data_IF_055226621536
#
_entry.id   IF_055226621536
#
_cell.length_a   1.000
_cell.length_b   1.000
_cell.length_c   1.000
_cell.angle_alpha   90.00
_cell.angle_beta   90.00
_cell.angle_gamma   90.00
#
_symmetry.space_group_name_H-M   'P 1'
#
loop_
_entity.id
_entity.type
_entity.pdbx_description
1 polymer ?
#
# COMPACT_ATOMS: atom_id res chain seq x y z
N UNK A 1 20.52 5.40 59.34
CA UNK A 1 20.20 5.06 57.88
C UNK A 1 19.52 5.07 57.58
N UNK A 2 18.21 6.11 57.49
CA UNK A 2 16.48 5.92 57.20
C UNK A 2 16.27 7.36 57.04
N UNK A 3 16.62 8.20 56.43
CA UNK A 3 16.23 9.33 55.31
C UNK A 3 16.91 9.66 53.83
N UNK A 4 16.70 8.75 53.18
CA UNK A 4 17.47 9.05 51.95
C UNK A 4 15.61 8.43 51.04
N UNK A 5 15.35 8.29 51.32
CA UNK A 5 14.25 6.87 50.82
C UNK A 5 12.87 7.94 50.26
N UNK A 6 12.98 8.93 50.29
CA UNK A 6 11.61 9.67 50.56
C UNK A 6 11.76 10.67 49.49
N UNK A 7 13.04 11.00 48.95
CA UNK A 7 13.12 12.32 47.71
C UNK A 7 12.90 11.49 46.37
N UNK A 8 13.17 9.89 46.33
CA UNK A 8 13.58 9.06 45.00
C UNK A 8 12.07 9.01 44.19
N UNK A 9 10.95 9.25 45.15
CA UNK A 9 9.76 8.75 44.85
C UNK A 9 8.82 9.94 43.97
N UNK A 10 9.56 11.16 44.29
CA UNK A 10 8.96 12.53 43.67
C UNK A 10 9.59 13.30 42.55
N UNK A 11 10.38 12.62 41.95
CA UNK A 11 11.34 12.66 40.62
C UNK A 11 11.03 11.59 39.74
N UNK A 12 10.16 10.47 39.98
CA UNK A 12 9.26 9.41 39.20
C UNK A 12 7.83 9.70 38.51
N UNK A 13 7.46 10.33 39.15
CA UNK A 13 6.25 11.47 38.82
C UNK A 13 6.27 12.64 37.70
N UNK A 14 7.23 12.91 37.35
CA UNK A 14 7.11 14.32 36.16
C UNK A 14 7.52 13.48 35.16
N UNK A 15 7.98 12.33 34.89
CA UNK A 15 8.46 11.56 33.56
C UNK A 15 7.11 10.32 33.36
N UNK A 16 5.75 11.21 32.53
CA UNK A 16 4.59 10.32 32.13
C UNK A 16 3.64 11.28 31.55
N UNK A 17 3.61 12.78 31.53
CA UNK A 17 2.94 13.88 30.72
C UNK A 17 3.40 14.20 29.48
N UNK A 18 4.36 13.38 29.17
CA UNK A 18 5.32 13.77 28.11
C UNK A 18 3.76 13.24 26.81
N UNK A 19 2.72 13.32 26.04
CA UNK A 19 2.29 12.94 25.05
C UNK A 19 1.20 11.61 25.36
N UNK A 20 0.22 11.82 25.76
CA UNK A 20 -0.70 10.81 25.49
C UNK A 20 -1.32 10.93 25.04
N UNK A 21 -1.48 10.16 23.91
CA UNK A 21 -2.18 10.26 22.84
C UNK A 21 -3.66 10.95 22.45
N UNK A 22 -3.61 11.85 21.69
CA UNK A 22 -5.15 13.03 21.63
C UNK A 22 -6.42 11.99 21.84
N UNK A 23 -6.50 10.82 21.62
CA UNK A 23 -7.65 10.11 21.04
C UNK A 23 -7.60 9.05 22.37
N UNK A 24 -8.48 8.73 23.18
CA UNK A 24 -8.04 7.58 24.02
C UNK A 24 -8.80 6.08 23.58
N UNK A 25 -9.39 6.29 22.22
CA UNK A 25 -10.13 5.31 21.75
C UNK A 25 -10.40 5.55 20.09
N UNK A 26 -10.28 4.28 19.52
CA UNK A 26 -10.26 4.25 18.33
C UNK A 26 -11.43 5.18 17.42
N UNK A 27 -12.61 5.05 18.38
CA UNK A 27 -13.84 5.97 18.26
C UNK A 27 -13.30 7.22 17.85
N UNK A 28 -12.72 7.96 18.63
CA UNK A 28 -12.41 9.89 19.07
C UNK A 28 -11.48 9.16 17.72
N UNK A 29 -10.54 8.73 17.26
CA UNK A 29 -9.88 8.81 16.13
C UNK A 29 -10.33 9.17 15.04
N UNK A 30 -11.44 8.15 14.53
CA UNK A 30 -12.57 7.46 13.42
C UNK A 30 -13.30 9.08 13.36
N UNK A 31 -14.22 9.75 14.58
CA UNK A 31 -14.93 10.52 14.74
C UNK A 31 -14.20 12.21 14.21
N UNK A 32 -12.79 12.19 14.71
CA UNK A 32 -12.11 13.11 13.63
C UNK A 32 -11.79 13.11 12.76
N UNK A 33 -11.07 12.06 11.90
CA UNK A 33 -11.56 11.34 10.48
C UNK A 33 -12.78 12.10 10.02
N UNK A 34 -13.81 11.45 10.11
CA UNK A 34 -15.13 11.86 9.55
C UNK A 34 -15.32 13.68 9.56
N UNK A 35 -15.09 13.91 10.80
CA UNK A 35 -14.72 15.68 10.79
C UNK A 35 -14.47 16.27 9.32
N UNK A 36 -13.52 15.72 9.11
CA UNK A 36 -12.42 16.18 8.28
C UNK A 36 -12.96 15.41 6.51
N UNK A 37 -13.18 14.16 6.52
CA UNK A 37 -13.94 13.69 5.79
C UNK A 37 -15.37 14.65 5.18
N UNK A 38 -16.00 15.24 6.12
CA UNK A 38 -17.23 15.94 5.45
C UNK A 38 -16.31 17.61 4.58
N UNK A 39 -15.72 17.67 5.03
CA UNK A 39 -15.07 18.97 4.71
C UNK A 39 -14.67 18.51 3.56
N UNK A 40 -13.88 17.67 2.99
CA UNK A 40 -13.18 16.84 1.63
C UNK A 40 -14.31 17.11 0.49
N UNK A 41 -15.62 16.17 1.48
CA UNK A 41 -16.46 15.66 0.51
C UNK A 41 -17.72 16.55 0.18
N UNK A 42 -17.32 17.87 0.66
CA UNK A 42 -18.05 19.19 0.69
C UNK A 42 -17.51 20.07 -0.37
N UNK A 43 -15.74 19.72 -0.43
CA UNK A 43 -15.22 20.52 -1.49
C UNK A 43 -14.95 19.82 -2.75
N UNK A 44 -14.88 18.20 -2.75
CA UNK A 44 -15.29 17.47 -4.01
C UNK A 44 -16.25 17.54 -4.92
N UNK A 45 -17.83 18.19 -4.51
CA UNK A 45 -18.76 18.92 -4.88
C UNK A 45 -18.70 19.72 -6.25
N UNK A 46 -17.22 20.67 -6.06
CA UNK A 46 -17.40 21.78 -6.59
C UNK A 46 -16.05 21.10 -7.84
N UNK A 47 -16.70 21.41 -9.21
CA UNK A 47 -15.77 21.24 -10.33
C UNK A 47 -14.62 22.61 -10.47
N UNK A 48 -13.39 21.77 -10.66
CA UNK A 48 -11.91 22.43 -10.96
C UNK A 48 -12.42 23.85 -12.22
N UNK A 49 -12.73 23.17 -12.73
CA UNK A 49 -12.60 24.09 -13.98
C UNK A 49 -13.57 25.69 -14.16
N UNK A 50 -14.78 25.15 -13.25
CA UNK A 50 -15.99 26.19 -13.10
C UNK A 50 -15.44 27.39 -11.80
N UNK A 51 -14.49 26.51 -10.50
CA UNK A 51 -13.78 27.59 -9.50
C UNK A 51 -12.64 28.21 -10.78
N UNK A 52 -12.02 27.93 -11.50
CA UNK A 52 -11.27 28.38 -12.40
C UNK A 52 -11.58 29.39 -12.99
N UNK A 53 -12.77 29.31 -13.66
CA UNK A 53 -13.39 30.42 -14.13
C UNK A 53 -13.94 31.39 -13.53
N UNK A 54 -14.35 31.10 -12.27
CA UNK A 54 -15.18 31.90 -11.73
C UNK A 54 -14.50 32.81 -10.68
N UNK A 55 -12.84 32.51 -10.65
CA UNK A 55 -11.76 33.36 -10.22
C UNK A 55 -10.72 33.97 -10.83
N UNK A 56 -11.16 33.82 -12.88
CA UNK A 56 -9.87 34.21 -13.37
C UNK A 56 -9.60 35.93 -13.36
N UNK A 57 -10.12 36.53 -12.66
CA UNK A 57 -9.92 38.27 -12.37
C UNK A 57 -9.17 38.25 -10.67
N UNK A 58 -9.42 37.22 -10.26
CA UNK A 58 -8.68 36.95 -8.60
C UNK A 58 -7.01 36.39 -8.86
N UNK A 59 -7.37 35.59 -9.55
CA UNK A 59 -5.92 34.34 -9.23
C UNK A 59 -4.49 35.06 -9.81
N UNK A 60 -3.86 34.94 -9.40
CA UNK A 60 -2.86 35.44 -10.05
C UNK A 60 -1.46 34.55 -10.19
N UNK A 61 -0.61 35.16 -11.24
CA UNK A 61 0.55 33.98 -11.05
C UNK A 61 1.66 34.02 -9.62
N UNK A 62 1.78 33.06 -9.22
CA UNK A 62 3.06 32.70 -8.35
C UNK A 62 4.21 31.70 -8.78
N UNK A 63 5.29 32.20 -7.88
CA UNK A 63 6.23 31.77 -8.53
C UNK A 63 6.47 30.67 -7.05
N UNK A 64 6.15 29.23 -7.11
CA UNK A 64 6.44 28.59 -5.92
C UNK A 64 6.51 27.36 -6.78
N UNK A 65 6.97 26.04 -6.31
CA UNK A 65 7.45 24.72 -6.54
C UNK A 65 5.90 23.82 -6.24
N UNK A 66 4.83 23.37 -6.97
CA UNK A 66 3.66 22.90 -6.85
C UNK A 66 3.47 21.52 -7.33
N UNK A 67 3.98 20.31 -6.57
CA UNK A 67 4.31 19.28 -7.10
C UNK A 67 4.80 19.37 -8.96
N UNK A 68 5.34 20.63 -9.56
CA UNK A 68 6.63 20.25 -10.68
C UNK A 68 5.68 20.88 -11.43
N UNK A 69 4.66 22.20 -11.09
CA UNK A 69 4.28 22.16 -12.36
C UNK A 69 4.22 23.43 -12.82
N UNK A 70 4.83 23.64 -13.94
CA UNK A 70 5.15 24.55 -15.05
C UNK A 70 4.62 26.12 -14.74
N UNK A 71 3.25 26.09 -14.37
CA UNK A 71 2.53 27.32 -14.53
C UNK A 71 1.83 27.24 -12.46
N UNK A 72 1.64 27.93 -11.89
CA UNK A 72 0.73 28.50 -10.91
C UNK A 72 0.15 29.24 -10.98
N UNK A 73 -1.25 29.16 -10.48
CA UNK A 73 -1.94 30.78 -9.88
C UNK A 73 -2.61 30.34 -9.19
N UNK A 74 -2.89 31.49 -7.95
CA UNK A 74 -3.46 31.54 -6.42
C UNK A 74 -3.96 33.02 -6.71
N UNK A 75 -5.11 32.81 -5.23
CA UNK A 75 -5.67 33.58 -4.28
C UNK A 75 -5.54 33.30 -3.02
N UNK A 76 -6.15 33.72 -2.20
CA UNK A 76 -6.24 33.57 -0.91
C UNK A 76 -7.02 32.71 -0.25
N UNK A 77 -7.86 32.13 -1.50
CA UNK A 77 -8.94 30.94 -1.36
C UNK A 77 -8.70 29.55 -2.22
N UNK A 78 -7.27 30.05 -3.17
CA UNK A 78 -7.24 28.28 -4.57
C UNK A 78 -6.19 28.65 -4.54
N UNK A 79 -5.50 27.69 -5.10
CA UNK A 79 -4.16 27.46 -5.58
C UNK A 79 -4.20 26.08 -6.97
N UNK A 80 -3.98 26.58 -8.42
CA UNK A 80 -3.82 25.63 -9.17
C UNK A 80 -2.40 25.63 -9.57
N UNK A 81 -2.01 24.22 -9.93
CA UNK A 81 -1.03 24.37 -10.94
C UNK A 81 -1.82 23.56 -12.09
N UNK A 82 -0.74 23.87 -13.02
CA UNK A 82 -0.60 23.78 -14.58
C UNK A 82 0.81 22.82 -15.07
N UNK A 83 0.28 22.22 -16.08
CA UNK A 83 0.81 20.99 -16.62
C UNK A 83 2.11 22.18 -17.63
N UNK A 84 3.10 22.35 -18.87
CA UNK A 84 3.39 22.33 -19.81
C UNK A 84 2.59 22.88 -21.23
N UNK A 85 0.93 22.46 -20.76
CA UNK A 85 -0.17 22.11 -22.18
C UNK A 85 -1.05 23.09 -21.61
N UNK A 86 -1.05 23.34 -20.37
CA UNK A 86 -2.09 24.21 -19.57
C UNK A 86 -3.22 23.78 -19.20
N UNK A 87 -2.87 21.75 -19.16
CA UNK A 87 -3.68 21.31 -18.62
C UNK A 87 -3.32 21.28 -16.77
N UNK A 88 -4.70 21.46 -16.09
CA UNK A 88 -4.85 21.36 -14.43
C UNK A 88 -4.00 19.88 -13.80
N UNK A 89 -3.14 20.11 -13.59
CA UNK A 89 -2.56 19.20 -12.23
C UNK A 89 -3.17 18.69 -10.90
N UNK A 90 -3.04 20.13 -10.47
CA UNK A 90 -3.56 19.96 -9.10
C UNK A 90 -4.31 21.40 -8.82
N UNK A 91 -4.74 21.00 -7.81
CA UNK A 91 -6.12 21.94 -7.02
C UNK A 91 -6.27 22.07 -5.66
N UNK A 92 -5.86 23.13 -5.00
CA UNK A 92 -5.73 23.64 -3.00
C UNK A 92 -6.38 24.58 -2.88
N UNK A 93 -7.76 24.44 -2.18
CA UNK A 93 -8.82 24.61 -1.43
C UNK A 93 -7.70 25.17 0.04
N UNK A 94 -7.72 26.20 0.11
CA UNK A 94 -7.23 27.25 1.67
C UNK A 94 -8.04 27.29 2.15
N UNK A 95 -7.50 27.54 3.73
CA UNK A 95 -8.18 27.95 4.59
C UNK A 95 -9.68 26.88 4.89
N UNK A 96 -9.35 26.04 4.88
CA UNK A 96 -10.16 24.60 5.79
C UNK A 96 -10.52 24.62 6.86
N UNK A 97 -9.82 24.57 7.65
CA UNK A 97 -9.96 24.33 9.42
C UNK A 97 -8.70 25.98 9.73
N UNK A 98 -8.62 26.03 11.18
CA UNK A 98 -7.80 27.38 11.97
C UNK A 98 -6.79 26.70 11.59
N UNK A 99 -5.74 27.89 11.01
CA UNK A 99 -4.40 27.79 10.76
C UNK A 99 -4.59 27.59 8.70
N UNK A 100 -3.01 27.08 8.48
CA UNK A 100 -2.61 27.39 7.22
C UNK A 100 -3.22 26.10 6.18
N UNK A 101 -4.21 25.20 6.52
CA UNK A 101 -4.61 24.35 6.11
C UNK A 101 -5.27 24.17 4.78
N UNK A 102 -4.98 23.39 3.83
CA UNK A 102 -5.50 23.25 3.08
C UNK A 102 -6.05 21.83 2.36
N UNK A 103 -7.52 21.52 1.47
CA UNK A 103 -7.66 20.48 0.84
C UNK A 103 -6.53 20.48 -1.07
N UNK A 104 -5.56 19.40 -1.01
CA UNK A 104 -4.73 19.24 -2.07
C UNK A 104 -5.66 18.09 -2.93
N UNK A 105 -5.84 18.31 -4.19
CA UNK A 105 -6.48 17.84 -5.27
C UNK A 105 -5.73 17.21 -6.68
N UNK A 106 -5.46 16.07 -6.38
CA UNK A 106 -3.86 16.00 -7.57
C UNK A 106 -4.69 14.97 -8.96
N UNK A 107 -4.00 15.63 -10.24
CA UNK A 107 -4.68 14.81 -10.89
C UNK A 107 -3.90 14.42 -12.16
N UNK A 108 -4.83 13.35 -12.73
CA UNK A 108 -3.52 12.25 -13.68
C UNK A 108 -3.77 13.13 -15.07
N UNK A 109 -2.71 12.75 -16.31
CA UNK A 109 -3.09 13.53 -16.94
C UNK A 109 -3.78 13.55 -17.79
N UNK A 110 -4.26 12.66 -17.51
CA UNK A 110 -6.02 11.98 -18.54
C UNK A 110 -7.10 13.52 -17.88
N UNK A 111 -6.73 14.00 -16.67
CA UNK A 111 -7.63 14.57 -15.83
C UNK A 111 -8.65 14.36 -14.66
N UNK A 112 -8.32 12.69 -14.35
CA UNK A 112 -8.94 11.61 -13.72
C UNK A 112 -8.39 12.20 -12.61
N UNK A 113 -9.50 12.43 -10.99
CA UNK A 113 -8.52 12.64 -9.70
C UNK A 113 -7.42 11.15 -9.43
N UNK A 114 -6.39 11.72 -9.36
CA UNK A 114 -5.05 10.86 -8.46
C UNK A 114 -5.24 10.46 -6.73
N UNK A 115 -5.64 11.91 -6.60
CA UNK A 115 -4.98 12.07 -4.87
C UNK A 115 -6.08 13.22 -4.71
N UNK A 116 -6.29 12.86 -3.16
CA UNK A 116 -6.87 14.06 -2.36
C UNK A 116 -6.68 13.74 -0.92
N UNK A 117 -5.91 14.95 0.15
CA UNK A 117 -5.70 14.70 1.45
C UNK A 117 -6.45 16.50 1.95
N UNK A 118 -6.13 16.37 3.00
CA UNK A 118 -6.04 17.38 4.03
C UNK A 118 -4.29 17.75 4.33
N UNK A 119 -3.81 18.82 4.04
CA UNK A 119 -2.45 19.41 4.80
C UNK A 119 -3.06 20.14 5.89
N UNK A 120 -2.28 20.22 7.19
CA UNK A 120 -2.90 21.07 7.88
C UNK A 120 -1.40 21.18 8.93
N UNK A 121 -0.99 22.92 8.78
CA UNK A 121 0.14 23.01 9.24
C UNK A 121 1.58 22.06 9.18
N UNK A 122 1.86 21.86 7.62
CA UNK A 122 2.91 21.12 7.39
C UNK A 122 3.00 19.90 7.75
N UNK A 123 1.33 19.19 8.30
CA UNK A 123 1.37 17.60 8.66
C UNK A 123 0.48 17.29 7.54
N UNK A 124 0.09 16.31 6.93
CA UNK A 124 -1.03 15.44 6.43
C UNK A 124 -1.67 14.88 7.38
N UNK A 125 -3.24 15.04 7.56
CA UNK A 125 -4.01 15.11 8.40
C UNK A 125 -5.36 13.89 7.52
N UNK A 126 -5.85 13.53 8.64
CA UNK A 126 -7.13 13.12 8.14
C UNK A 126 -7.18 11.57 6.97
N UNK A 127 -7.88 11.36 5.90
CA UNK A 127 -7.79 9.94 5.40
C UNK A 127 -7.04 10.49 4.35
N UNK A 128 -6.02 9.78 3.44
CA UNK A 128 -5.27 10.23 2.62
C UNK A 128 -6.22 9.49 1.48
N UNK A 129 -6.77 9.52 0.64
CA UNK A 129 -7.30 8.97 -0.68
C UNK A 129 -6.65 8.78 -2.10
N UNK A 130 -6.44 7.62 -2.31
CA UNK A 130 -5.74 7.56 -3.96
C UNK A 130 -6.66 6.77 -4.52
N UNK A 131 -6.45 7.16 -6.13
CA UNK A 131 -7.69 6.93 -7.14
C UNK A 131 -6.60 5.84 -8.42
N UNK A 132 -7.16 5.32 -9.05
CA UNK A 132 -6.92 4.54 -10.02
C UNK A 132 -6.69 5.28 -11.24
N UNK A 133 -6.29 5.60 -12.62
CA UNK A 133 -6.14 6.16 -13.62
C UNK A 133 -7.93 5.96 -13.99
N UNK A 134 -8.81 4.77 -13.69
CA UNK A 134 -9.87 4.64 -14.17
C UNK A 134 -11.08 5.27 -12.99
N UNK A 135 -10.83 5.85 -12.46
CA UNK A 135 -11.50 6.62 -11.45
C UNK A 135 -11.87 6.12 -10.22
N UNK A 136 -11.57 4.67 -9.68
CA UNK A 136 -11.73 3.63 -9.25
C UNK A 136 -11.12 3.64 -8.03
N UNK A 137 -11.62 3.76 -6.39
CA UNK A 137 -10.47 4.00 -5.61
C UNK A 137 -9.77 2.64 -5.52
N UNK A 138 -8.18 3.43 -5.18
CA UNK A 138 -7.00 2.74 -4.83
C UNK A 138 -6.90 2.33 -3.78
N UNK A 139 -6.59 3.50 -2.58
CA UNK A 139 -6.42 3.57 -1.53
C UNK A 139 -6.94 4.64 -0.28
N UNK A 140 -7.09 4.03 1.25
CA UNK A 140 -7.42 5.09 1.83
C UNK A 140 -6.16 5.03 3.11
N UNK A 141 -5.50 5.98 3.23
CA UNK A 141 -4.51 5.82 4.51
C UNK A 141 -4.94 6.76 5.51
N UNK A 142 -5.05 6.63 6.52
CA UNK A 142 -5.28 7.55 7.72
C UNK A 142 -4.33 8.31 8.05
N UNK A 143 -4.07 9.40 8.33
CA UNK A 143 -3.03 9.92 8.76
C UNK A 143 -3.67 10.91 9.81
N UNK A 144 -2.34 11.22 10.96
CA UNK A 144 -2.76 12.01 12.19
C UNK A 144 -1.27 12.44 12.18
N UNK A 145 -1.43 13.92 12.27
CA UNK A 145 -0.01 14.63 12.22
C UNK A 145 0.88 14.51 11.85
N UNK A 146 0.85 14.05 10.42
CA UNK A 146 2.10 13.33 9.43
C UNK A 146 2.07 11.83 9.29
N UNK A 147 1.89 11.04 10.63
CA UNK A 147 2.37 9.76 10.63
C UNK A 147 0.76 8.96 10.26
N UNK A 148 1.39 7.53 9.89
CA UNK A 148 0.13 6.63 10.10
C UNK A 148 -0.63 6.40 11.12
N UNK A 149 -1.68 6.43 11.16
CA UNK A 149 -2.83 5.90 12.66
C UNK A 149 -4.10 5.12 11.95
N UNK A 150 -4.35 3.88 12.39
CA UNK A 150 -5.41 3.54 11.93
C UNK A 150 -5.50 2.70 10.47
N UNK A 151 -6.47 1.80 10.31
CA UNK A 151 -6.80 1.15 9.72
C UNK A 151 -6.52 1.69 7.93
N UNK A 152 -5.42 1.48 7.47
CA UNK A 152 -5.13 1.94 6.07
C UNK A 152 -5.79 0.70 5.24
N UNK A 153 -6.71 1.35 4.00
CA UNK A 153 -7.27 -0.41 3.13
C UNK A 153 -6.30 0.25 1.96
N UNK A 154 -5.92 -0.74 1.26
CA UNK A 154 -5.97 -1.22 -0.57
C UNK A 154 -6.99 -1.52 -1.13
N UNK A 155 -7.31 -1.17 -2.20
CA UNK A 155 -8.14 -1.72 -3.29
C UNK A 155 -7.99 -2.47 -4.72
N UNK A 156 -8.26 -3.44 -4.86
CA UNK A 156 -8.22 -3.82 -6.67
C UNK A 156 -8.97 -3.05 -7.65
N UNK A 157 -8.33 -2.80 -8.56
CA UNK A 157 -9.63 -2.02 -9.57
C UNK A 157 -10.58 -2.67 -10.16
N UNK A 158 -11.23 -3.70 -9.83
CA UNK A 158 -12.73 -4.67 -9.19
C UNK A 158 -13.42 -3.63 -8.38
N UNK A 159 -12.52 -2.93 -7.54
CA UNK A 159 -13.07 -2.28 -6.16
C UNK A 159 -12.94 -2.93 -4.84
N UNK A 160 -12.92 -4.27 -5.05
CA UNK A 160 -12.79 -5.29 -4.14
C UNK A 160 -11.64 -4.77 -3.23
N UNK A 161 -11.19 -5.31 -1.85
CA UNK A 161 -10.79 -5.12 -0.99
C UNK A 161 -9.22 -5.86 -1.50
N UNK A 162 -7.75 -5.21 -1.29
CA UNK A 162 -6.81 -6.23 -1.69
C UNK A 162 -5.96 -6.19 -0.34
N UNK A 163 -5.73 -5.84 0.54
CA UNK A 163 -5.35 -5.71 1.33
C UNK A 163 -6.03 -4.21 3.03
N UNK A 164 -6.04 -4.76 4.00
CA UNK A 164 -5.51 -4.00 5.44
C UNK A 164 -4.56 -4.29 6.61
N UNK A 165 -4.41 -3.29 6.48
CA UNK A 165 -2.75 -3.01 7.36
C UNK A 165 -3.16 -1.86 8.34
N UNK A 166 -3.49 -2.17 10.16
CA UNK A 166 -3.49 -1.49 10.68
C UNK A 166 -2.03 -0.68 11.32
N UNK A 167 -1.88 0.72 11.67
CA UNK A 167 -1.02 1.26 11.83
C UNK A 167 -0.94 2.10 13.49
N UNK A 168 0.10 2.14 14.03
CA UNK A 168 0.47 3.10 15.42
C UNK A 168 1.47 4.15 15.47
N UNK A 169 1.49 5.03 15.35
CA UNK A 169 2.60 6.09 15.07
C UNK A 169 3.44 5.56 14.08
N UNK A 170 3.12 5.00 12.83
CA UNK A 170 3.61 4.89 11.36
C UNK A 170 4.53 3.02 11.50
N UNK A 171 3.71 2.42 12.31
CA UNK A 171 3.98 1.08 13.00
C UNK A 171 2.69 0.61 12.57
N UNK A 172 3.33 -0.66 11.91
CA UNK A 172 1.99 -1.63 11.51
C UNK A 172 2.32 -2.65 12.76
N UNK A 173 0.94 -2.71 13.04
CA UNK A 173 0.89 -3.19 14.46
C UNK A 173 -1.02 -4.44 14.11
N UNK A 174 -0.75 -5.37 15.01
CA UNK A 174 -1.81 -6.17 15.23
C UNK A 174 -2.10 -6.98 13.74
N UNK A 175 -3.26 -7.40 13.42
CA UNK A 175 -3.39 -8.20 12.59
C UNK A 175 -3.98 -7.82 10.90
N UNK A 176 -3.13 -7.70 10.01
CA UNK A 176 -3.46 -7.64 8.48
C UNK A 176 -3.77 -8.84 7.79
N UNK A 177 -4.99 -7.98 6.94
CA UNK A 177 -5.82 -9.16 5.99
C UNK A 177 -5.36 -9.32 4.54
N UNK A 178 -5.18 -9.88 3.46
CA UNK A 178 -4.93 -10.10 2.28
C UNK A 178 -5.61 -10.36 1.80
N UNK A 179 -6.25 -10.34 0.50
CA UNK A 179 -7.58 -10.54 -0.13
C UNK A 179 -7.09 -11.02 -1.68
N UNK A 180 -7.76 -12.08 -2.01
CA UNK A 180 -8.13 -12.34 -3.48
C UNK A 180 -9.17 -11.52 -3.90
N UNK A 181 -9.10 -11.03 -5.80
CA UNK A 181 -9.38 -9.87 -6.67
C UNK A 181 -11.22 -10.42 -6.06
N UNK A 182 -11.24 -11.63 -5.72
CA UNK A 182 -12.91 -12.28 -5.61
C UNK A 182 -13.16 -11.73 -4.19
N UNK A 183 -12.46 -11.15 -3.51
CA UNK A 183 -13.07 -10.60 -1.53
C UNK A 183 -12.97 -11.72 -0.62
N UNK A 184 -12.14 -13.05 -1.06
CA UNK A 184 -11.85 -14.12 -0.24
C UNK A 184 -10.80 -13.51 0.42
N UNK A 185 -10.60 -14.16 1.78
CA UNK A 185 -9.38 -13.98 2.35
C UNK A 185 -8.10 -15.03 1.84
N UNK A 186 -6.55 -14.22 1.59
CA UNK A 186 -5.66 -15.31 1.02
C UNK A 186 -4.83 -15.20 1.95
N UNK A 187 -5.08 -14.18 2.94
CA UNK A 187 -3.74 -14.01 4.20
C UNK A 187 -3.93 -14.00 5.03
N UNK A 188 -3.63 -14.17 6.28
CA UNK A 188 -3.53 -13.41 7.45
C UNK A 188 -2.50 -13.20 8.74
N UNK A 189 -2.03 -12.22 8.72
CA UNK A 189 -0.85 -12.06 9.46
C UNK A 189 -0.74 -11.29 10.11
N UNK A 190 -0.02 -11.12 11.66
CA UNK A 190 0.32 -10.47 12.78
C UNK A 190 1.51 -9.70 13.01
N UNK A 191 1.35 -8.59 12.60
CA UNK A 191 2.75 -7.47 13.09
C UNK A 191 2.81 -6.90 14.32
N UNK A 192 4.05 -6.67 14.89
CA UNK A 192 4.13 -6.19 16.29
C UNK A 192 5.63 -4.94 15.74
N UNK A 193 5.27 -3.63 15.89
CA UNK A 193 6.34 -2.87 15.65
C UNK A 193 6.87 -2.87 13.87
N UNK A 194 6.40 -3.20 12.87
CA UNK A 194 6.57 -3.18 11.29
C UNK A 194 7.24 -5.05 10.97
N UNK A 195 7.03 -5.65 12.27
CA UNK A 195 7.98 -6.98 12.27
C UNK A 195 6.64 -8.08 12.73
N UNK A 196 6.52 -9.29 11.53
CA UNK A 196 6.05 -10.24 11.62
C UNK A 196 6.34 -10.92 12.79
N UNK A 197 5.02 -11.06 13.75
CA UNK A 197 5.03 -11.60 15.37
C UNK A 197 3.64 -12.31 15.80
N UNK A 198 3.25 -13.18 16.23
CA UNK A 198 2.43 -14.39 16.22
C UNK A 198 1.83 -14.87 14.76
N UNK A 199 0.43 -15.27 15.01
CA UNK A 199 -0.04 -16.04 13.86
C UNK A 199 0.03 -15.99 12.34
N UNK A 200 -0.24 -16.81 11.81
CA UNK A 200 0.12 -16.77 10.01
C UNK A 200 -1.02 -17.95 9.56
N UNK A 201 -1.79 -17.21 8.74
CA UNK A 201 -2.70 -18.34 7.70
C UNK A 201 -2.47 -17.91 6.22
N UNK A 202 -2.00 -18.37 5.48
CA UNK A 202 -2.71 -18.74 3.83
C UNK A 202 -3.78 -19.10 3.70
N UNK A 203 -4.64 -19.18 2.52
CA UNK A 203 -5.70 -19.57 2.60
C UNK A 203 -5.68 -19.97 0.76
N UNK A 204 -6.50 -21.12 0.56
CA UNK A 204 -7.00 -21.44 -1.04
C UNK A 204 -8.27 -20.52 -1.46
N UNK A 205 -8.13 -20.42 -2.62
CA UNK A 205 -9.36 -19.45 -3.36
C UNK A 205 -10.86 -20.18 -2.71
N UNK A 206 -10.62 -21.32 -2.64
CA UNK A 206 -11.74 -22.21 -1.85
C UNK A 206 -12.17 -21.77 -0.57
N UNK A 207 -11.65 -21.03 0.15
CA UNK A 207 -11.63 -20.44 1.59
C UNK A 207 -10.73 -21.75 2.61
N UNK A 208 -10.27 -22.43 2.28
CA UNK A 208 -9.65 -23.91 2.93
C UNK A 208 -8.58 -23.60 3.07
N UNK A 209 -7.70 -23.88 4.36
CA UNK A 209 -6.26 -23.18 5.02
C UNK A 209 -5.31 -23.95 3.82
N UNK A 210 -4.88 -23.57 3.22
CA UNK A 210 -3.20 -23.79 2.73
C UNK A 210 -2.35 -23.92 3.45
N UNK A 211 -1.96 -23.14 4.49
CA UNK A 211 -0.69 -23.11 5.04
C UNK A 211 -1.61 -22.43 6.58
N UNK A 212 -0.92 -22.82 7.63
CA UNK A 212 -0.61 -22.02 8.79
C UNK A 212 0.48 -22.20 9.91
N UNK A 213 1.06 -21.21 10.64
CA UNK A 213 2.18 -21.17 11.64
C UNK A 213 2.15 -19.84 12.22
N UNK A 214 3.30 -19.81 12.83
CA UNK A 214 3.52 -18.51 13.49
C UNK A 214 4.67 -18.00 12.84
N UNK A 215 4.82 -16.34 13.64
CA UNK A 215 6.08 -15.88 13.39
C UNK A 215 6.44 -15.06 14.34
N UNK A 216 7.73 -15.06 14.94
CA UNK A 216 8.64 -14.25 15.95
C UNK A 216 10.03 -13.71 15.50
N UNK A 217 9.85 -12.56 15.33
CA UNK A 217 11.20 -11.37 15.22
C UNK A 217 10.84 -11.26 13.86
N UNK A 218 9.96 -11.73 13.20
CA UNK A 218 10.23 -11.29 11.21
C UNK A 218 10.23 -12.84 10.93
N UNK A 219 10.40 -13.88 11.80
CA UNK A 219 10.94 -15.37 11.04
C UNK A 219 9.70 -16.64 11.25
N UNK A 220 10.10 -16.96 10.60
CA UNK A 220 9.03 -18.64 10.79
C UNK A 220 9.45 -19.23 12.02
N UNK A 221 9.03 -19.24 13.09
CA UNK A 221 8.94 -20.09 14.47
C UNK A 221 8.55 -21.13 14.61
N UNK A 222 8.71 -22.27 14.69
CA UNK A 222 7.68 -23.38 15.09
C UNK A 222 7.32 -23.90 13.95
N UNK A 223 5.96 -24.91 14.03
CA UNK A 223 5.77 -25.65 13.34
C UNK A 223 4.44 -24.96 12.58
N UNK A 224 4.69 -25.05 10.74
CA UNK A 224 3.94 -24.85 9.97
C UNK A 224 3.47 -26.24 9.44
N UNK A 225 1.64 -26.34 9.16
CA UNK A 225 1.62 -26.70 8.99
C UNK A 225 0.86 -26.73 7.67
N UNK A 226 0.33 -27.39 6.40
CA UNK A 226 0.07 -27.40 4.70
C UNK A 226 -0.93 -28.58 4.75
N UNK A 227 -2.20 -27.84 3.56
CA UNK A 227 -3.15 -28.95 3.61
C UNK A 227 -3.10 -28.66 1.83
N UNK A 228 -3.64 -29.72 1.26
CA UNK A 228 -3.98 -29.36 0.12
C UNK A 228 -5.45 -28.36 -0.41
N UNK A 229 -6.02 -28.21 -1.51
CA UNK A 229 -6.97 -27.54 -2.06
C UNK A 229 -8.64 -28.03 -1.65
N UNK A 230 -8.19 -30.01 -0.96
CA UNK A 230 -9.41 -30.65 -0.41
C UNK A 230 -9.20 -30.43 0.93
N UNK A 231 -8.62 -29.87 1.65
CA UNK A 231 -8.17 -30.09 3.02
C UNK A 231 -7.29 -31.28 3.70
N UNK A 232 -6.97 -31.96 2.78
CA UNK A 232 -6.08 -33.14 3.27
C UNK A 232 -5.02 -32.39 3.71
N UNK A 233 -4.66 -33.10 5.63
CA UNK A 233 -2.81 -32.51 5.67
C UNK A 233 -2.00 -33.40 4.75
N UNK A 234 -0.98 -32.47 4.07
CA UNK A 234 0.26 -32.98 3.70
C UNK A 234 1.77 -32.69 4.29
N UNK A 235 1.70 -32.16 5.25
CA UNK A 235 2.69 -32.52 6.63
C UNK A 235 3.34 -30.92 7.02
N UNK A 236 4.50 -30.96 7.58
CA UNK A 236 4.46 -30.05 8.16
C UNK A 236 5.99 -29.55 7.90
N UNK A 237 6.20 -28.24 8.19
CA UNK A 237 7.69 -27.64 8.31
C UNK A 237 8.07 -27.28 9.47
N UNK A 238 9.09 -27.73 10.32
CA UNK A 238 9.40 -27.68 11.34
C UNK A 238 10.73 -25.89 11.38
N UNK A 239 10.46 -25.23 11.83
CA UNK A 239 11.40 -23.91 11.90
C UNK A 239 12.07 -23.44 13.26
N UNK A 240 13.41 -23.34 13.41
CA UNK A 240 13.92 -22.88 14.48
C UNK A 240 15.36 -21.52 14.44
N UNK A 241 15.00 -20.35 14.83
CA UNK A 241 16.48 -19.72 14.47
C UNK A 241 16.67 -19.48 12.91
N UNK A 242 15.57 -19.99 11.95
CA UNK A 242 15.92 -19.76 10.48
C UNK A 242 15.91 -20.43 9.93
N UNK A 243 16.12 -21.59 10.28
CA UNK A 243 16.66 -23.16 9.67
C UNK A 243 15.33 -24.02 9.78
N UNK A 244 15.37 -24.74 9.18
CA UNK A 244 14.37 -26.16 8.53
C UNK A 244 14.89 -26.98 9.19
N UNK A 245 14.46 -27.39 10.53
CA UNK A 245 14.89 -28.32 11.39
C UNK A 245 14.67 -30.08 11.26
N UNK A 246 13.19 -29.65 10.43
CA UNK A 246 12.62 -31.16 10.11
C UNK A 246 11.05 -30.77 9.13
N UNK A 247 11.31 -31.85 8.04
CA UNK A 247 10.64 -31.22 6.76
C UNK A 247 9.28 -32.74 6.97
N UNK A 248 8.46 -33.11 6.72
CA UNK A 248 7.54 -33.99 6.42
C UNK A 248 6.99 -34.13 5.40
N UNK A 249 6.91 -32.85 4.53
CA UNK A 249 6.08 -32.66 3.10
C UNK A 249 7.06 -34.13 1.77
N UNK A 250 5.94 -34.33 1.22
CA UNK A 250 6.21 -35.07 0.03
C UNK A 250 7.58 -34.47 -1.30
N UNK A 251 7.76 -34.86 -2.07
CA UNK A 251 8.82 -33.80 -2.87
C UNK A 251 7.27 -33.62 -3.95
N UNK A 252 6.44 -34.21 -4.44
CA UNK A 252 5.44 -34.07 -5.04
C UNK A 252 4.50 -33.00 -4.32
N UNK A 253 4.15 -32.62 -3.18
CA UNK A 253 3.67 -31.72 -2.32
C UNK A 253 3.85 -30.37 -2.19
N UNK A 254 5.69 -30.48 -2.30
CA UNK A 254 6.40 -29.19 -2.20
C UNK A 254 6.25 -28.65 -3.55
N UNK A 255 6.78 -29.59 -4.37
CA UNK A 255 6.62 -28.85 -5.85
C UNK A 255 5.10 -28.29 -5.83
N UNK A 256 3.72 -28.61 -5.66
CA UNK A 256 2.65 -28.49 -5.95
C UNK A 256 2.48 -26.92 -4.95
N UNK A 257 3.41 -26.84 -3.93
CA UNK A 257 3.29 -25.79 -3.02
C UNK A 257 4.35 -24.88 -3.63
N UNK A 258 5.09 -25.05 -4.06
CA UNK A 258 6.10 -24.45 -4.70
C UNK A 258 5.57 -23.04 -5.76
N UNK A 259 4.33 -22.99 -5.98
CA UNK A 259 3.38 -21.76 -6.64
C UNK A 259 3.00 -21.10 -5.74
N UNK A 260 2.51 -21.25 -4.29
CA UNK A 260 2.25 -20.50 -3.57
C UNK A 260 2.89 -20.42 -2.19
N UNK A 261 3.41 -19.20 -2.69
CA UNK A 261 4.26 -18.18 -1.68
C UNK A 261 5.25 -19.14 -0.65
N UNK A 262 6.33 -19.55 -0.91
CA UNK A 262 7.28 -20.55 -0.53
C UNK A 262 8.58 -20.94 -1.24
N UNK A 263 9.91 -20.35 -1.26
CA UNK A 263 10.98 -20.50 -2.03
C UNK A 263 11.25 -18.93 -2.89
N UNK A 264 10.58 -17.91 -2.51
CA UNK A 264 10.72 -16.70 -3.57
C UNK A 264 11.81 -15.95 -2.05
N UNK A 265 13.05 -16.78 -2.09
CA UNK A 265 14.05 -16.25 -2.13
C UNK A 265 14.18 -15.18 -0.22
N UNK A 266 14.87 -15.88 0.91
CA UNK A 266 14.92 -15.39 1.96
C UNK A 266 15.57 -13.71 2.01
N UNK A 267 16.10 -13.76 0.89
CA UNK A 267 16.68 -12.38 0.83
C UNK A 267 15.39 -11.15 -0.10
N UNK A 268 14.43 -11.72 -0.52
CA UNK A 268 13.46 -11.11 -0.99
C UNK A 268 12.47 -10.44 0.26
N UNK A 269 12.48 -12.14 0.93
CA UNK A 269 11.72 -12.10 2.27
C UNK A 269 12.19 -10.37 3.05
N UNK A 270 13.94 -10.53 3.66
CA UNK A 270 14.44 -9.73 3.96
C UNK A 270 14.32 -8.19 3.47
N UNK A 271 13.81 -8.00 2.52
CA UNK A 271 13.76 -6.53 2.02
C UNK A 271 12.09 -6.44 2.51
N UNK A 272 10.91 -7.36 2.78
CA UNK A 272 9.75 -6.80 3.14
C UNK A 272 9.59 -6.60 4.81
N UNK A 273 10.35 -7.10 5.09
CA UNK A 273 10.35 -6.36 6.74
C UNK A 273 10.74 -5.55 7.66
N UNK A 274 11.10 -4.56 6.79
CA UNK A 274 11.50 -3.23 7.61
C UNK A 274 11.29 -1.87 6.70
N UNK A 275 10.10 -1.90 5.83
CA UNK A 275 9.69 -0.38 5.18
C UNK A 275 8.25 -0.98 4.40
N UNK A 276 7.33 0.12 4.60
CA UNK A 276 6.56 0.07 3.57
C UNK A 276 7.04 0.64 1.94
N UNK A 277 6.83 -0.16 1.82
CA UNK A 277 7.18 -0.24 -0.07
C UNK A 277 5.99 -0.24 -0.82
N UNK A 278 4.73 0.41 -0.40
CA UNK A 278 3.73 1.07 -1.40
C UNK A 278 4.46 1.77 -2.79
N UNK A 279 4.13 1.25 -3.60
CA UNK A 279 5.08 1.85 -4.64
C UNK A 279 5.89 0.80 -5.58
N UNK A 280 6.64 1.34 -6.91
CA UNK A 280 7.05 0.58 -7.54
C UNK A 280 8.32 0.94 -8.07
N UNK A 281 9.36 -0.48 -7.44
CA UNK A 281 10.89 -0.16 -8.38
C UNK A 281 11.11 0.10 -9.65
N UNK A 282 11.42 1.32 -10.35
CA UNK A 282 11.97 1.32 -11.60
C UNK A 282 13.68 0.96 -12.09
N UNK A 283 13.55 -0.31 -12.87
CA UNK A 283 15.18 -0.20 -13.30
C UNK A 283 15.48 0.89 -14.48
N UNK A 284 16.45 1.57 -15.20
CA UNK A 284 16.80 1.80 -16.40
C UNK A 284 18.00 1.09 -16.86
N UNK A 285 17.98 1.09 -18.12
CA UNK A 285 19.04 1.32 -19.09
C UNK A 285 19.91 1.98 -18.93
N UNK A 286 21.13 1.58 -19.42
CA UNK A 286 22.34 3.03 -19.13
C UNK A 286 22.25 4.30 -19.75
N UNK A 287 21.11 4.14 -20.47
CA UNK A 287 20.46 5.90 -21.43
C UNK A 287 19.52 6.25 -20.35
N UNK A 288 19.18 5.59 -19.30
CA UNK A 288 18.50 6.32 -18.43
C UNK A 288 17.23 6.02 -18.69
N UNK A 289 16.37 5.39 -19.97
CA UNK A 289 15.03 4.63 -19.81
C UNK A 289 14.73 4.01 -19.14
N UNK A 290 13.34 3.49 -18.78
CA UNK A 290 12.73 2.43 -17.73
C UNK A 290 13.17 1.28 -18.45
N UNK A 291 13.50 0.03 -17.86
CA UNK A 291 13.77 -1.25 -18.13
C UNK A 291 12.61 -2.33 -17.79
N UNK A 292 12.52 -1.97 -16.23
CA UNK A 292 11.46 -2.81 -15.52
C UNK A 292 10.61 -1.93 -14.65
N UNK A 293 9.40 -2.49 -14.69
CA UNK A 293 8.71 -1.70 -13.74
C UNK A 293 8.14 -2.78 -12.76
N UNK A 294 8.07 -3.13 -11.23
CA UNK A 294 8.04 -3.65 -10.37
C UNK A 294 6.86 -2.49 -9.62
N UNK A 295 5.83 -2.97 -9.27
CA UNK A 295 4.99 -2.58 -7.97
C UNK A 295 5.06 -3.75 -7.14
N UNK A 296 4.50 -3.08 -5.81
CA UNK A 296 4.87 -3.91 -5.04
C UNK A 296 3.33 -3.28 -3.97
N UNK A 297 3.35 -4.71 -2.88
CA UNK A 297 2.33 -4.23 -1.75
C UNK A 297 2.71 -3.68 -0.46
N UNK A 298 1.99 -3.88 0.01
CA UNK A 298 2.16 -2.98 1.92
C UNK A 298 2.91 -3.98 2.34
N UNK A 299 2.54 -5.39 2.28
CA UNK A 299 3.44 -6.45 2.75
C UNK A 299 4.86 -6.75 1.69
N UNK A 300 5.12 -5.97 0.97
CA UNK A 300 6.51 -6.01 0.21
C UNK A 300 6.71 -7.20 -0.66
N UNK A 301 5.33 -7.17 -1.44
CA UNK A 301 5.25 -8.51 -2.63
C UNK A 301 4.62 -7.94 -4.09
N UNK A 302 5.30 -8.59 -4.96
CA UNK A 302 4.69 -8.29 -6.31
C UNK A 302 3.60 -7.96 -6.09
N UNK A 303 2.74 -6.76 -6.72
CA UNK A 303 1.19 -6.25 -6.42
C UNK A 303 0.79 -5.69 -7.80
N UNK A 304 0.18 -6.07 -8.63
CA UNK A 304 -0.16 -5.29 -9.57
C UNK A 304 0.75 -5.49 -10.96
N UNK A 305 0.58 -4.97 -12.27
CA UNK A 305 1.23 -5.07 -13.14
C UNK A 305 2.67 -4.99 -12.95
N UNK A 306 3.27 -6.26 -13.41
CA UNK A 306 5.21 -6.31 -13.75
C UNK A 306 5.27 -6.01 -15.41
N UNK A 307 6.11 -4.70 -15.32
CA UNK A 307 6.24 -4.74 -17.16
C UNK A 307 7.67 -4.61 -17.33
N UNK A 308 8.14 -5.19 -18.38
CA UNK A 308 9.49 -4.69 -18.80
C UNK A 308 9.61 -4.37 -19.76
N UNK A 309 10.16 -3.54 -20.23
CA UNK A 309 10.11 -2.56 -21.19
C UNK A 309 11.69 -3.10 -22.27
N UNK A 310 11.35 -2.63 -24.16
CA UNK A 310 12.72 -2.39 -24.70
C UNK A 310 13.17 -1.26 -24.14
N UNK A 311 14.47 -0.63 -24.94
CA UNK A 311 14.85 0.40 -24.68
C UNK A 311 14.34 1.17 -25.33
N UNK A 312 13.46 1.26 -26.77
CA UNK A 312 12.61 2.16 -27.58
C UNK A 312 11.53 2.84 -26.41
N UNK A 313 11.06 1.94 -25.29
CA UNK A 313 9.68 2.22 -24.50
C UNK A 313 8.85 1.55 -24.81
N UNK A 314 8.35 0.62 -25.72
CA UNK A 314 7.78 -0.43 -25.77
C UNK A 314 7.68 -1.72 -24.66
N UNK A 315 6.47 -2.34 -24.89
CA UNK A 315 6.89 -3.87 -24.01
C UNK A 315 7.12 -4.75 -24.55
N UNK A 316 7.90 -5.67 -23.81
CA UNK A 316 8.70 -6.33 -24.24
C UNK A 316 7.78 -7.69 -23.41
N UNK A 317 7.61 -7.62 -22.27
CA UNK A 317 6.67 -8.18 -21.48
C UNK A 317 5.92 -7.90 -19.95
N UNK A 318 4.43 -8.55 -20.00
CA UNK A 318 3.62 -8.24 -19.33
C UNK A 318 2.94 -9.32 -18.08
N UNK A 319 3.20 -8.91 -17.07
CA UNK A 319 2.41 -10.00 -15.99
C UNK A 319 1.73 -9.80 -14.93
N UNK A 320 0.08 -9.86 -14.47
CA UNK A 320 0.04 -9.84 -13.24
C UNK A 320 0.31 -10.49 -12.28
N UNK A 321 0.83 -9.26 -10.76
CA UNK A 321 0.72 -9.97 -9.70
C UNK A 321 -0.28 -9.65 -8.61
N UNK A 322 -0.98 -10.78 -7.97
CA UNK A 322 -2.12 -10.91 -6.69
C UNK A 322 -0.99 -10.94 -5.36
N UNK A 323 -0.49 -10.08 -4.77
CA UNK A 323 0.37 -10.68 -3.39
C UNK A 323 1.12 -11.94 -3.84
N UNK A 324 2.20 -11.14 -4.50
CA UNK A 324 3.00 -12.20 -5.09
C UNK A 324 3.21 -13.25 -5.84
N UNK A 325 1.65 -13.68 -6.32
CA UNK A 325 1.06 -15.01 -7.03
C UNK A 325 1.05 -14.34 -8.42
N UNK A 326 1.72 -15.08 -9.45
CA UNK A 326 1.01 -14.67 -10.77
C UNK A 326 -0.50 -14.95 -10.94
N UNK A 327 -1.24 -13.61 -11.74
CA UNK A 327 -2.57 -13.82 -11.91
C UNK A 327 -2.75 -13.27 -13.19
N UNK A 328 -3.50 -13.56 -14.12
CA UNK A 328 -3.81 -13.26 -15.57
C UNK A 328 -2.70 -13.85 -16.26
N UNK A 329 -3.11 -12.94 -17.75
CA UNK A 329 -2.09 -13.29 -18.96
C UNK A 329 -0.35 -12.73 -18.33
N UNK A 330 -0.32 -13.58 -18.74
CA UNK A 330 1.90 -13.58 -18.84
C UNK A 330 1.91 -13.12 -20.43
N UNK A 331 2.35 -11.78 -20.99
CA UNK A 331 2.32 -12.20 -22.87
C UNK A 331 3.87 -11.35 -22.30
N UNK A 332 4.57 -12.01 -23.59
CA UNK A 332 5.62 -11.67 -24.07
C UNK A 332 5.86 -11.01 -25.58
N UNK A 333 6.17 -9.75 -25.87
CA UNK A 333 6.06 -9.05 -27.45
C UNK A 333 7.34 -9.04 -27.97
N UNK A 334 7.71 -9.00 -29.27
CA UNK A 334 8.70 -8.47 -30.53
C UNK A 334 8.77 -6.61 -30.24
N UNK A 335 9.43 -6.70 -30.59
CA UNK A 335 10.11 -5.01 -30.63
C UNK A 335 8.95 -4.51 -31.46
N UNK A 336 8.24 -5.10 -32.36
CA UNK A 336 7.58 -4.82 -33.36
C UNK A 336 6.19 -4.65 -32.83
N UNK A 337 5.74 -5.01 -31.59
CA UNK A 337 4.79 -5.13 -30.77
C UNK A 337 4.05 -6.34 -31.32
N UNK A 338 4.82 -7.09 -31.92
CA UNK A 338 3.98 -8.64 -32.29
C UNK A 338 4.18 -9.51 -30.77
N UNK A 339 3.26 -10.29 -30.70
CA UNK A 339 2.49 -11.04 -29.84
C UNK A 339 3.65 -12.76 -30.00
N UNK A 340 4.51 -12.94 -29.19
CA UNK A 340 5.47 -13.82 -29.37
C UNK A 340 5.01 -15.39 -28.08
N UNK A 341 4.21 -15.02 -27.27
CA UNK A 341 4.28 -16.03 -26.08
C UNK A 341 3.17 -15.55 -25.48
N UNK A 342 1.68 -16.14 -25.21
CA UNK A 342 0.62 -15.79 -24.29
C UNK A 342 0.21 -17.29 -23.17
N UNK A 343 0.27 -16.89 -21.87
CA UNK A 343 -0.21 -17.66 -20.77
C UNK A 343 -0.72 -17.27 -19.93
N UNK A 344 -1.60 -17.98 -19.72
CA UNK A 344 -2.93 -17.69 -18.74
C UNK A 344 -2.31 -18.17 -17.35
N UNK A 345 -2.45 -17.54 -16.07
CA UNK A 345 -2.19 -18.04 -14.71
C UNK A 345 -3.60 -17.96 -13.85
N UNK A 346 -3.86 -18.78 -12.88
CA UNK A 346 -4.68 -18.53 -12.17
C UNK A 346 -3.73 -18.96 -10.76
N UNK A 347 -3.94 -18.49 -9.73
CA UNK A 347 -2.77 -18.60 -8.69
C UNK A 347 -1.55 -19.35 -8.26
N UNK A 348 -1.03 -18.50 -9.53
CA UNK A 348 0.49 -18.88 -9.99
C UNK A 348 0.96 -20.23 -10.90
N UNK A 349 -0.68 -20.78 -11.04
CA UNK A 349 -0.36 -22.02 -12.04
C UNK A 349 -1.03 -21.76 -13.18
N UNK A 350 -0.28 -22.42 -14.05
CA UNK A 350 -0.54 -22.20 -15.29
C UNK A 350 -1.97 -22.75 -16.08
N UNK A 351 -2.59 -21.90 -16.51
CA UNK A 351 -4.12 -22.81 -17.49
C UNK A 351 -3.87 -22.44 -19.02
N UNK A 352 -4.53 -23.60 -19.38
CA UNK A 352 -4.34 -24.15 -21.00
C UNK A 352 -2.32 -24.13 -21.43
N UNK A 353 -2.57 -24.24 -22.52
CA UNK A 353 -1.23 -24.30 -23.96
C UNK A 353 -0.99 -23.28 -23.54
N UNK A 354 0.91 -22.74 -23.52
CA UNK A 354 1.28 -22.18 -23.64
C UNK A 354 1.88 -22.43 -25.54
N UNK A 355 1.14 -21.13 -26.13
CA UNK A 355 1.50 -20.79 -27.80
C UNK A 355 2.57 -20.31 -28.38
#
# INVERSE_FOLDING_TARGET
>A
MRKIFIILILMLSIFSIVNAHPFKTEKELYDYYAEIDKKINEELKNNPEKILKDRKNSLKPLYLDVFGADKVLGDNSYLFGFDKNGKIMSVMKRAVLDGPSMIARIYYPNGNLKEVYLDDDDFVTGIVRTYYESEKKHEEIPYYKGKKEGLRKIYFENGNLSNEVYYVDDLREGKTIDYYNDGKVFRLKNYKDNIGNGEFTEYYRNGQIKVKGNYKGGLREGEFKFYSESNKYLGSVFYKNKEIIKNTLSKEDMKDLSASFEFADMALFLRSTTRDIVGATTDVYPSGKPRIYMPYSVNGELHGDYIEFYEDGKISYKITYENGIRHGKSISYLENGKIIGETNYIDGKKEGKSF
#
